data_IF_573502241613
#
_entry.id   IF_573502241613
#
_cell.length_a   1.000
_cell.length_b   1.000
_cell.length_c   1.000
_cell.angle_alpha   90.00
_cell.angle_beta   90.00
_cell.angle_gamma   90.00
#
_symmetry.space_group_name_H-M   'P 1'
#
loop_
_entity.id
_entity.type
_entity.pdbx_description
1 polymer ?
#
# COMPACT_ATOMS: atom_id res chain seq x y z
N UNK A 1 -22.52 -10.98 9.68
CA UNK A 1 -22.00 -9.87 10.01
C UNK A 1 -20.45 -9.34 8.67
N UNK A 2 -20.86 -8.67 8.06
CA UNK A 2 -19.80 -8.40 7.01
C UNK A 2 -18.70 -7.26 7.54
N UNK A 3 -17.43 -8.10 7.92
CA UNK A 3 -16.17 -7.76 8.95
C UNK A 3 -15.66 -6.86 8.06
N UNK A 4 -15.68 -6.69 6.57
CA UNK A 4 -15.03 -5.51 5.48
C UNK A 4 -15.59 -3.89 6.16
N UNK A 5 -17.38 -4.12 7.11
CA UNK A 5 -17.43 -2.56 6.92
C UNK A 5 -17.72 -1.98 8.40
N UNK A 6 -16.49 -2.92 9.33
CA UNK A 6 -16.21 -2.76 10.74
C UNK A 6 -15.18 -2.41 10.78
N UNK A 7 -14.17 -3.51 10.33
CA UNK A 7 -12.80 -3.57 10.17
C UNK A 7 -12.18 -2.22 9.67
N UNK A 8 -11.60 -1.95 10.29
CA UNK A 8 -10.70 -0.31 10.03
C UNK A 8 -9.78 -0.38 11.57
N UNK A 9 -8.60 0.83 11.20
CA UNK A 9 -7.33 1.43 12.62
C UNK A 9 -8.62 2.65 12.52
N UNK A 10 -8.26 3.12 14.05
CA UNK A 10 -9.02 4.12 14.63
C UNK A 10 -8.92 5.46 13.78
N UNK A 11 -10.02 6.11 13.53
CA UNK A 11 -9.58 7.10 12.28
C UNK A 11 -8.81 8.41 12.91
N UNK A 12 -9.12 9.72 11.85
CA UNK A 12 -8.47 10.56 12.84
C UNK A 12 -7.02 11.53 12.84
N UNK A 13 -6.61 12.62 13.44
CA UNK A 13 -5.23 12.18 14.11
C UNK A 13 -4.87 12.90 15.54
N UNK A 14 -6.33 12.79 16.38
CA UNK A 14 -6.09 12.85 17.30
C UNK A 14 -5.25 11.82 18.63
N UNK A 15 -4.68 12.20 19.36
CA UNK A 15 -4.11 11.24 20.41
C UNK A 15 -4.38 9.74 20.26
N UNK A 16 -5.61 9.35 20.15
CA UNK A 16 -5.73 8.11 20.72
C UNK A 16 -5.98 7.41 19.14
N UNK A 17 -5.70 8.28 17.63
CA UNK A 17 -5.97 8.29 16.60
C UNK A 17 -4.68 7.03 16.01
N UNK A 18 -4.79 6.01 15.13
CA UNK A 18 -3.94 5.05 14.27
C UNK A 18 -2.57 5.80 13.87
N UNK A 19 -3.12 7.51 13.35
CA UNK A 19 -1.74 8.32 12.78
C UNK A 19 -1.08 8.32 13.85
N UNK A 20 -1.37 8.87 15.19
CA UNK A 20 -0.63 9.33 15.91
C UNK A 20 0.60 7.99 16.72
N UNK A 21 -0.56 6.90 16.76
CA UNK A 21 -0.02 5.79 17.62
C UNK A 21 0.74 4.49 16.67
N UNK A 22 1.62 4.99 15.46
CA UNK A 22 1.41 3.54 14.40
C UNK A 22 3.44 3.25 14.00
N UNK A 23 3.72 4.34 14.73
CA UNK A 23 5.18 4.27 14.82
C UNK A 23 6.04 3.02 14.73
N UNK A 24 5.47 2.24 15.15
CA UNK A 24 6.09 0.50 15.18
C UNK A 24 6.10 0.19 13.75
N UNK A 25 4.76 0.46 12.78
CA UNK A 25 4.77 -0.16 11.81
C UNK A 25 5.20 0.75 10.34
N UNK A 26 5.37 2.09 10.80
CA UNK A 26 6.29 2.76 10.31
C UNK A 26 7.93 2.38 10.26
N UNK A 27 8.47 1.92 11.08
CA UNK A 27 9.65 1.21 11.49
C UNK A 27 9.58 0.21 10.71
N UNK A 28 8.62 -0.79 10.85
CA UNK A 28 8.63 -1.69 9.91
C UNK A 28 8.47 -1.86 8.44
N UNK A 29 8.03 -0.89 7.82
CA UNK A 29 8.10 -0.81 6.63
C UNK A 29 9.68 0.04 5.90
N UNK A 30 10.03 0.90 6.91
CA UNK A 30 11.20 1.30 6.94
C UNK A 30 12.51 0.24 6.79
N UNK A 31 12.46 -0.71 7.48
CA UNK A 31 13.29 -1.54 7.45
C UNK A 31 12.95 -2.79 6.23
N UNK A 32 12.15 -3.04 5.92
CA UNK A 32 11.43 -3.67 5.10
C UNK A 32 12.13 -2.96 3.59
N UNK A 33 12.71 -1.90 3.66
CA UNK A 33 13.18 -0.46 2.51
C UNK A 33 14.47 -1.16 2.05
N UNK A 34 15.47 -2.27 2.15
CA UNK A 34 16.09 -2.72 0.94
C UNK A 34 15.77 -3.71 0.08
N UNK A 35 14.56 -4.32 0.84
CA UNK A 35 13.74 -5.35 0.01
C UNK A 35 12.96 -4.94 -1.23
N UNK A 36 12.35 -3.60 -0.43
CA UNK A 36 11.72 -2.47 -1.90
C UNK A 36 12.39 -2.11 -2.61
N UNK A 37 14.13 -1.10 -2.06
CA UNK A 37 14.25 -0.99 -3.50
C UNK A 37 14.59 -1.29 -4.46
N UNK A 38 15.21 -3.05 -4.09
CA UNK A 38 16.15 -3.93 -4.77
C UNK A 38 14.69 -4.49 -5.99
N UNK A 39 13.51 -4.32 -5.30
CA UNK A 39 12.99 -4.68 -6.33
C UNK A 39 11.84 -3.12 -7.17
N UNK A 40 12.30 -2.50 -6.89
CA UNK A 40 12.21 -0.77 -7.82
C UNK A 40 12.86 -0.90 -8.51
N UNK A 41 14.22 -0.88 -8.09
CA UNK A 41 15.29 -0.90 -9.11
C UNK A 41 15.19 -1.73 -9.95
N UNK A 42 15.24 -3.12 -10.49
CA UNK A 42 14.60 -4.45 -10.84
C UNK A 42 13.48 -3.69 -11.82
N UNK A 43 12.16 -3.26 -11.20
CA UNK A 43 11.06 -3.15 -11.83
C UNK A 43 11.73 -2.04 -13.16
N UNK A 44 11.88 -1.09 -12.51
CA UNK A 44 12.45 0.16 -13.21
C UNK A 44 13.61 0.15 -14.20
N UNK A 45 14.68 -0.84 -14.10
CA UNK A 45 15.15 -1.23 -15.29
C UNK A 45 14.80 -2.11 -16.52
N UNK A 46 13.00 -2.75 -16.10
CA UNK A 46 12.58 -3.65 -17.15
C UNK A 46 11.59 -2.56 -17.57
N UNK A 47 11.10 -1.47 -17.13
CA UNK A 47 10.17 -0.77 -17.80
C UNK A 47 10.45 -0.40 -19.01
N UNK A 48 9.67 0.02 -20.58
CA UNK A 48 9.71 0.69 -21.06
C UNK A 48 10.24 2.29 -20.76
N UNK A 49 11.01 2.91 -21.95
CA UNK A 49 10.78 4.54 -22.24
C UNK A 49 9.26 4.94 -22.79
N UNK A 50 9.04 5.69 -21.90
CA UNK A 50 7.72 6.83 -21.78
C UNK A 50 6.37 5.37 -21.48
N UNK A 51 6.77 4.66 -19.61
CA UNK A 51 5.78 4.30 -19.38
C UNK A 51 5.58 4.59 -18.04
N UNK A 52 4.39 4.54 -17.37
CA UNK A 52 3.96 4.41 -16.38
C UNK A 52 4.34 3.16 -15.42
N UNK A 53 4.65 3.47 -14.24
CA UNK A 53 5.35 2.33 -13.43
C UNK A 53 4.14 2.58 -12.21
N UNK A 54 3.33 1.07 -12.43
CA UNK A 54 1.95 1.33 -11.45
C UNK A 54 2.40 0.11 -10.19
N UNK A 55 2.20 1.28 -8.94
CA UNK A 55 2.08 0.57 -7.78
C UNK A 55 1.13 0.67 -6.94
N UNK A 56 0.43 -0.81 -6.48
CA UNK A 56 -0.88 -0.47 -5.69
C UNK A 56 -0.30 -1.08 -3.64
N UNK A 57 -0.36 0.18 -2.83
CA UNK A 57 -0.64 -0.11 -1.62
C UNK A 57 -1.87 -1.25 -1.12
N UNK A 58 -1.62 -2.02 -0.52
CA UNK A 58 -2.41 -2.88 -0.07
C UNK A 58 -2.94 -2.93 1.65
N UNK A 59 -3.99 -2.40 1.83
CA UNK A 59 -4.07 -1.72 3.42
C UNK A 59 -3.24 -0.64 3.80
N UNK A 60 -3.20 0.66 3.53
CA UNK A 60 -2.51 1.39 3.06
C UNK A 60 -3.25 2.03 4.83
N UNK A 61 -3.69 1.88 5.16
CA UNK A 61 -4.40 2.68 6.70
C UNK A 61 -4.66 4.00 6.47
N UNK A 62 -4.36 5.16 7.30
CA UNK A 62 -4.65 6.11 7.65
C UNK A 62 -3.46 7.12 8.14
N UNK A 63 -3.28 8.36 7.69
CA UNK A 63 -2.03 9.77 8.11
C UNK A 63 -1.43 9.55 7.32
N UNK A 64 -0.12 9.54 8.15
CA UNK A 64 1.28 10.22 7.28
C UNK A 64 2.01 8.85 7.06
N UNK A 65 1.75 7.41 7.56
CA UNK A 65 2.52 6.22 7.54
C UNK A 65 1.53 5.86 6.14
N UNK A 66 0.56 6.29 5.33
CA UNK A 66 -0.07 5.42 3.85
C UNK A 66 1.07 5.92 3.14
N UNK A 67 1.52 7.42 3.39
CA UNK A 67 2.40 7.37 2.35
C UNK A 67 3.94 7.92 2.26
N UNK A 68 4.66 6.97 3.25
CA UNK A 68 5.70 6.42 3.45
C UNK A 68 6.22 5.41 2.60
N UNK A 69 5.30 4.85 1.84
CA UNK A 69 5.82 4.31 0.48
C UNK A 69 5.87 4.95 -0.46
N UNK A 70 5.09 5.96 -0.89
CA UNK A 70 4.93 6.86 -1.85
C UNK A 70 6.03 7.38 -2.14
N UNK A 71 6.76 7.99 -0.62
CA UNK A 71 7.89 8.83 -0.16
C UNK A 71 8.79 8.44 -0.53
N UNK A 72 8.97 7.13 -0.02
CA UNK A 72 10.09 5.89 -0.40
C UNK A 72 10.58 6.24 -1.57
N UNK A 73 9.47 5.35 -2.70
CA UNK A 73 9.40 4.83 -3.96
C UNK A 73 10.16 6.10 -4.71
N UNK A 74 9.46 7.07 -4.73
CA UNK A 74 9.67 8.45 -5.51
C UNK A 74 11.16 9.37 -5.34
N UNK A 75 11.55 8.92 -4.09
CA UNK A 75 13.32 8.90 -3.48
C UNK A 75 13.83 8.23 -4.44
N UNK A 76 13.18 6.75 -4.08
CA UNK A 76 14.38 5.50 -4.94
C UNK A 76 14.47 6.17 -6.49
N UNK A 77 13.29 6.26 -6.97
CA UNK A 77 13.21 6.64 -8.55
C UNK A 77 13.96 8.09 -9.07
N UNK A 78 13.84 8.36 -8.08
CA UNK A 78 15.16 10.63 -8.56
C UNK A 78 15.67 10.26 -8.19
N UNK A 79 16.31 9.47 -7.25
CA UNK A 79 17.92 9.01 -7.04
C UNK A 79 18.82 7.90 -8.33
N UNK A 80 17.97 7.33 -8.56
CA UNK A 80 18.40 6.35 -9.98
C UNK A 80 18.00 7.08 -11.02
N UNK A 81 17.46 7.87 -11.44
CA UNK A 81 17.49 9.06 -12.30
C UNK A 81 18.26 10.16 -12.10
N UNK A 82 18.68 10.27 -10.86
CA UNK A 82 20.26 11.66 -11.23
C UNK A 82 21.43 10.75 -11.23
N UNK A 83 21.59 9.56 -10.33
CA UNK A 83 22.46 8.75 -10.43
C UNK A 83 22.98 8.44 -12.31
N UNK A 84 22.07 7.66 -12.75
CA UNK A 84 22.03 6.85 -14.54
C UNK A 84 22.33 7.84 -15.22
N UNK A 85 21.67 9.25 -14.97
CA UNK A 85 21.18 10.05 -16.10
C UNK A 85 20.35 9.99 -16.93
N UNK A 86 19.76 8.95 -16.34
CA UNK A 86 18.70 8.06 -17.76
C UNK A 86 17.52 9.01 -17.73
N UNK A 87 17.30 9.18 -18.83
CA UNK A 87 15.77 10.20 -19.47
C UNK A 87 14.32 9.67 -20.44
N UNK A 88 14.71 8.35 -19.70
CA UNK A 88 13.33 7.69 -20.32
C UNK A 88 11.88 7.55 -19.50
N UNK A 89 11.75 9.41 -19.26
CA UNK A 89 10.61 9.55 -19.28
C UNK A 89 9.47 8.79 -18.43
N UNK A 90 10.00 8.25 -16.92
CA UNK A 90 8.82 7.00 -16.21
C UNK A 90 8.18 8.11 -15.01
N UNK A 91 6.74 7.93 -15.54
CA UNK A 91 5.76 8.44 -14.36
C UNK A 91 5.21 7.10 -13.08
N UNK A 92 4.59 7.95 -12.20
CA UNK A 92 4.44 6.78 -11.23
C UNK A 92 2.68 6.62 -10.93
N UNK A 93 2.37 5.90 -10.92
CA UNK A 93 1.00 5.64 -10.68
C UNK A 93 1.07 4.67 -9.42
N UNK A 94 0.43 5.62 -8.17
CA UNK A 94 0.10 4.84 -7.11
C UNK A 94 -1.29 4.46 -6.76
N UNK A 95 -2.10 3.23 -6.43
CA UNK A 95 -3.31 3.04 -5.79
C UNK A 95 -2.89 2.86 -3.98
N UNK A 96 -4.05 3.74 -3.37
CA UNK A 96 -3.88 3.49 -2.27
C UNK A 96 -5.19 2.75 -1.55
N UNK A 97 -5.05 1.46 -1.78
CA UNK A 97 -6.05 0.33 -0.85
C UNK A 97 -6.38 0.39 0.48
N UNK A 98 -7.50 0.00 0.80
CA UNK A 98 -8.01 0.25 2.05
C UNK A 98 -9.72 -0.25 2.22
N UNK A 99 -9.92 -0.85 3.55
CA UNK A 99 -11.23 -1.16 2.96
C UNK A 99 -12.23 0.27 3.24
N UNK A 100 -13.67 -0.03 2.69
CA UNK A 100 -14.78 1.46 2.46
C UNK A 100 -14.69 2.55 3.91
N UNK A 101 -14.47 2.20 5.04
CA UNK A 101 -15.06 2.22 5.75
C UNK A 101 -13.56 2.88 6.60
N UNK A 102 -12.40 3.07 6.23
CA UNK A 102 -10.59 3.73 6.06
C UNK A 102 -11.20 5.40 6.10
N UNK A 103 -10.50 6.16 6.44
CA UNK A 103 -10.34 7.53 6.64
C UNK A 103 -9.33 7.73 5.40
N UNK A 104 -10.09 7.55 4.44
CA UNK A 104 -9.29 8.43 3.38
C UNK A 104 -9.19 10.11 2.69
N UNK A 105 -10.10 10.20 3.70
CA UNK A 105 -10.34 12.52 3.59
C UNK A 105 -8.86 12.59 4.26
N UNK A 106 -8.24 11.75 5.49
CA UNK A 106 -7.32 12.15 6.21
C UNK A 106 -6.03 11.71 5.46
N UNK A 107 -5.95 10.72 4.45
CA UNK A 107 -4.68 10.03 3.56
C UNK A 107 -4.89 11.12 2.48
N UNK A 108 -5.84 11.69 1.87
CA UNK A 108 -5.70 12.98 0.96
C UNK A 108 -5.07 14.48 1.53
N UNK A 109 -5.50 14.58 3.07
CA UNK A 109 -4.74 15.73 3.35
C UNK A 109 -3.96 15.85 3.62
N UNK A 110 -2.90 14.28 4.24
CA UNK A 110 -1.76 14.25 4.65
C UNK A 110 -0.87 13.96 2.58
N UNK A 111 -1.33 13.90 1.80
CA UNK A 111 -0.40 14.05 0.75
C UNK A 111 -0.38 15.55 0.09
N UNK A 112 -1.14 16.39 0.66
CA UNK A 112 -0.41 18.02 -0.07
C UNK A 112 0.25 18.43 0.78
N UNK A 113 0.68 18.01 2.39
CA UNK A 113 1.31 18.44 3.31
C UNK A 113 3.20 17.35 1.86
N UNK A 114 2.72 16.31 2.29
CA UNK A 114 4.01 15.45 1.23
C UNK A 114 4.61 16.25 -0.27
N UNK A 115 3.42 16.66 -0.75
CA UNK A 115 4.17 17.77 -2.00
C UNK A 115 4.98 19.02 -1.82
N UNK A 116 4.12 19.40 -0.62
CA UNK A 116 5.07 20.65 -0.12
C UNK A 116 6.46 20.53 0.67
N UNK A 117 6.84 19.24 0.38
CA UNK A 117 8.27 18.84 0.99
C UNK A 117 9.43 18.37 -0.28
N UNK A 118 9.06 18.99 -1.29
CA UNK A 118 9.84 18.67 -2.70
C UNK A 118 11.39 19.17 -2.20
N UNK A 119 12.09 17.97 -2.04
CA UNK A 119 13.73 18.90 -1.44
C UNK A 119 13.94 18.60 -2.38
N UNK A 120 15.50 20.13 -2.36
CA UNK A 120 16.33 20.50 -2.83
C UNK A 120 16.38 21.00 -4.37
N UNK A 121 15.15 21.36 -4.16
CA UNK A 121 15.35 21.98 -6.09
C UNK A 121 15.16 21.13 -6.73
N UNK A 122 14.84 20.07 -7.21
CA UNK A 122 15.01 18.62 -8.08
C UNK A 122 13.85 18.30 -8.35
N UNK A 123 13.11 18.38 -9.13
CA UNK A 123 11.75 17.89 -9.66
C UNK A 123 11.60 16.64 -9.63
N UNK A 124 11.06 15.75 -8.69
CA UNK A 124 10.52 14.20 -8.98
C UNK A 124 9.73 14.13 -9.97
N UNK A 125 9.88 12.53 -10.50
CA UNK A 125 9.32 12.45 -12.25
C UNK A 125 7.80 12.42 -11.80
N UNK A 126 6.95 12.89 -12.66
CA UNK A 126 5.48 12.77 -12.46
C UNK A 126 4.92 11.45 -11.50
N UNK A 127 4.01 12.22 -10.35
CA UNK A 127 3.79 10.61 -10.03
C UNK A 127 2.38 11.01 -9.89
N UNK A 128 1.25 10.40 -9.19
CA UNK A 128 -0.43 10.03 -9.15
C UNK A 128 -0.44 9.13 -8.06
N UNK A 129 -1.68 9.56 -6.95
CA UNK A 129 -1.81 9.13 -6.45
C UNK A 129 -3.16 8.92 -6.38
N UNK A 130 -4.06 7.82 -6.11
CA UNK A 130 -5.35 7.52 -6.40
C UNK A 130 -5.91 6.35 -4.73
N UNK A 131 -6.81 6.97 -4.26
CA UNK A 131 -7.51 6.22 -3.37
C UNK A 131 -8.41 4.82 -4.26
N UNK A 132 -8.34 3.46 -3.24
CA UNK A 132 -9.12 2.64 -3.67
C UNK A 132 -9.64 1.49 -2.91
N UNK A 133 -10.58 2.01 -2.40
CA UNK A 133 -11.70 1.23 -1.41
C UNK A 133 -12.63 0.40 -2.18
N UNK A 134 -11.66 -0.97 -1.01
CA UNK A 134 -12.76 -2.46 -1.14
C UNK A 134 -11.46 -3.19 -0.41
N UNK A 135 -12.08 -4.69 -0.61
CA UNK A 135 -11.20 -5.32 0.21
C UNK A 135 -10.09 -6.47 -0.71
N UNK A 136 -8.98 -6.05 -0.11
CA UNK A 136 -8.19 -6.93 -1.43
C UNK A 136 -7.98 -8.34 -1.89
N UNK A 137 -8.95 -9.25 -0.53
CA UNK A 137 -9.50 -10.36 -0.49
C UNK A 137 -10.49 -10.76 -2.03
N UNK A 138 -10.64 -9.45 -2.76
CA UNK A 138 -11.26 -9.57 -3.82
C UNK A 138 -10.69 -9.23 -4.87
N UNK A 139 -11.29 -8.83 -6.02
CA UNK A 139 -10.74 -8.03 -7.46
C UNK A 139 -10.73 -6.86 -7.30
N UNK A 140 -9.60 -5.86 -6.88
CA UNK A 140 -9.42 -4.66 -7.28
C UNK A 140 -9.23 -3.69 -8.56
N UNK A 141 -8.28 -4.24 -9.13
CA UNK A 141 -7.57 -3.94 -10.60
C UNK A 141 -7.54 -4.32 -11.57
N UNK A 142 -7.86 -4.54 -12.84
CA UNK A 142 -7.90 -5.21 -14.09
C UNK A 142 -6.92 -6.26 -14.44
N UNK A 143 -7.40 -7.53 -15.24
CA UNK A 143 -5.63 -7.60 -15.28
C UNK A 143 -4.50 -7.07 -15.56
N UNK A 144 -3.48 -7.13 -15.27
CA UNK A 144 -2.27 -6.84 -15.17
C UNK A 144 -2.16 -5.66 -15.75
N UNK A 145 -2.57 -4.55 -14.67
CA UNK A 145 -2.50 -3.38 -14.58
C UNK A 145 -1.71 -2.99 -13.58
N UNK A 146 -1.10 -3.88 -12.59
CA UNK A 146 -0.36 -3.23 -11.76
C UNK A 146 0.88 -4.10 -12.11
N UNK A 147 2.62 -3.57 -11.67
CA UNK A 147 3.35 -3.83 -11.71
C UNK A 147 4.23 -4.36 -10.57
N UNK A 148 3.51 -3.49 -9.23
CA UNK A 148 4.03 -3.88 -7.77
C UNK A 148 2.95 -3.68 -7.11
N UNK A 149 3.07 -5.07 -6.40
CA UNK A 149 1.84 -4.88 -5.11
C UNK A 149 3.02 -4.60 -3.79
N UNK A 150 2.45 -3.79 -2.83
CA UNK A 150 2.86 -3.39 -1.62
C UNK A 150 2.02 -3.85 -0.55
N UNK A 151 2.21 -4.40 0.27
CA UNK A 151 1.11 -4.92 1.11
C UNK A 151 2.17 -4.92 3.31
N UNK A 152 2.03 -4.19 4.34
CA UNK A 152 2.83 -4.02 4.99
C UNK A 152 1.73 -4.26 6.58
N UNK A 153 1.57 -5.14 7.48
CA UNK A 153 1.14 -5.30 8.41
C UNK A 153 -0.63 -5.11 8.33
N UNK A 154 -1.02 -5.77 7.58
CA UNK A 154 -2.60 -6.00 6.63
C UNK A 154 -3.36 -7.27 6.39
N UNK A 155 -2.17 -8.42 6.07
CA UNK A 155 -2.09 -10.04 5.60
C UNK A 155 -2.69 -10.46 6.78
N UNK A 156 -2.63 -10.34 8.05
CA UNK A 156 -2.54 -11.39 8.99
C UNK A 156 -5.00 -10.78 9.59
N UNK A 157 -4.91 -9.56 9.02
CA UNK A 157 -6.31 -9.45 8.77
C UNK A 157 -7.65 -10.31 7.97
N UNK A 158 -8.17 -11.36 8.60
CA UNK A 158 -8.94 -12.13 7.79
C UNK A 158 -10.39 -11.88 7.60
N UNK A 159 -11.13 -12.42 6.41
CA UNK A 159 -12.23 -12.16 5.76
C UNK A 159 -13.00 -12.57 6.49
N UNK A 160 -12.90 -13.37 7.52
CA UNK A 160 -14.16 -13.92 8.14
C UNK A 160 -13.56 -14.63 9.83
N UNK A 161 -14.53 -14.49 10.65
CA UNK A 161 -14.24 -15.17 11.83
C UNK A 161 -13.97 -16.94 12.00
N UNK A 162 -12.29 -17.02 12.71
CA UNK A 162 -12.17 -18.32 12.41
C UNK A 162 -13.51 -19.02 13.66
N UNK A 163 -14.51 -20.17 12.63
CA UNK A 163 -15.32 -20.21 13.63
C UNK A 163 -14.30 -22.08 14.25
N UNK A 164 -14.49 -21.73 15.66
CA UNK A 164 -14.17 -23.07 16.50
C UNK A 164 -15.46 -23.62 15.85
N UNK A 165 -14.52 -24.92 15.36
CA UNK A 165 -15.70 -26.45 15.57
C UNK A 165 -16.47 -26.70 13.83
N UNK A 166 -16.17 -27.02 13.27
CA UNK A 166 -16.57 -28.33 12.66
C UNK A 166 -16.30 -29.08 13.34
N UNK A 167 -17.70 -29.84 14.23
CA UNK A 167 -17.63 -31.39 14.44
C UNK A 167 -17.51 -31.71 13.53
N UNK A 168 -16.55 -32.74 13.36
CA UNK A 168 -16.90 -33.70 12.23
C UNK A 168 -18.08 -34.35 12.84
N UNK A 169 -18.84 -34.56 12.12
CA UNK A 169 -19.86 -35.93 12.47
C UNK A 169 -18.96 -36.86 12.10
N UNK A 170 -18.20 -37.98 12.57
CA UNK A 170 -18.18 -39.16 12.50
C UNK A 170 -19.03 -40.17 12.32
N UNK A 171 -19.64 -39.85 11.10
CA UNK A 171 -20.70 -41.22 10.11
C UNK A 171 -20.00 -42.20 10.34
N UNK A 172 -20.39 -42.75 11.59
CA UNK A 172 -20.20 -44.31 11.85
C UNK A 172 -20.73 -45.46 10.38
N UNK A 173 -19.69 -45.54 9.81
CA UNK A 173 -19.59 -46.45 8.74
C UNK A 173 -20.09 -48.05 9.44
N UNK A 174 -21.01 -48.15 9.39
CA UNK A 174 -21.56 -50.27 9.35
C UNK A 174 -21.08 -50.56 8.37
N UNK A 175 -20.06 -50.90 8.77
CA UNK A 175 -19.78 -52.27 7.89
C UNK A 175 -20.61 -53.01 8.34
N UNK A 176 -21.04 -53.62 6.76
CA UNK A 176 -21.98 -55.10 6.95
C UNK A 176 -21.90 -56.34 7.68
#
# INVERSE_FOLDING_TARGET
MKIERHLRMATGDGENSYAANSSGQKKAILQARPVLQKAIEELYASLPRESTMVIADLGCSSGPNSLVLVSEVVNMVQTMVRETGDCRAVEMQFFLNDLPGNDFNLVFRSLEELQSFSMDGVVPPPYYVAGLPGSFYTRLLPCNSVHLFHSSYCLMWRSKVCCPRATFKVSTVRVV
#
